data_IF_970440452168
#
_entry.id   IF_970440452168
#
_cell.length_a   1.000
_cell.length_b   1.000
_cell.length_c   1.000
_cell.angle_alpha   90.00
_cell.angle_beta   90.00
_cell.angle_gamma   90.00
#
_symmetry.space_group_name_H-M   'P 1'
#
loop_
_entity.id
_entity.type
_entity.pdbx_description
1 polymer ?
#
# COMPACT_ATOMS: atom_id res chain seq x y z
N UNK A 1 7.57 -39.13 -56.83
CA UNK A 1 6.26 -40.06 -55.70
C UNK A 1 7.12 -40.32 -54.67
N UNK A 2 6.68 -39.75 -53.65
CA UNK A 2 6.80 -39.81 -52.61
C UNK A 2 5.91 -40.62 -51.70
N UNK A 3 5.97 -41.90 -50.69
CA UNK A 3 5.25 -42.65 -50.07
C UNK A 3 4.57 -41.66 -49.11
N UNK A 4 3.32 -41.05 -48.96
CA UNK A 4 2.84 -40.56 -47.92
C UNK A 4 2.58 -41.66 -47.03
N UNK A 5 3.67 -41.88 -45.57
CA UNK A 5 3.31 -42.84 -44.60
C UNK A 5 2.05 -42.19 -43.76
N UNK A 6 1.75 -43.87 -43.73
CA UNK A 6 -0.01 -43.45 -43.29
C UNK A 6 -0.14 -43.02 -41.78
N UNK A 7 -1.25 -41.99 -41.45
CA UNK A 7 -1.82 -41.92 -40.26
C UNK A 7 -1.39 -43.03 -38.85
N UNK A 8 -0.99 -43.08 -38.45
CA UNK A 8 -0.90 -43.71 -37.04
C UNK A 8 -2.59 -43.52 -36.57
N UNK A 9 -3.20 -44.33 -36.37
CA UNK A 9 -4.63 -44.66 -35.60
C UNK A 9 -4.23 -44.29 -34.55
N UNK A 10 -3.90 -42.92 -33.71
CA UNK A 10 -3.75 -43.05 -32.62
C UNK A 10 -5.29 -43.07 -31.81
N UNK A 11 -5.02 -44.24 -30.94
CA UNK A 11 -6.31 -44.91 -30.45
C UNK A 11 -6.87 -44.30 -29.15
N UNK A 12 -7.89 -43.80 -29.25
CA UNK A 12 -8.54 -43.14 -28.03
C UNK A 12 -7.64 -42.66 -26.80
N UNK A 13 -7.30 -44.26 -26.65
CA UNK A 13 -6.79 -44.63 -24.99
C UNK A 13 -5.44 -44.24 -24.96
N UNK A 14 -4.74 -44.06 -26.25
CA UNK A 14 -3.38 -43.21 -26.29
C UNK A 14 -2.88 -41.78 -26.05
N UNK A 15 -4.22 -41.43 -26.51
CA UNK A 15 -4.43 -39.98 -26.70
C UNK A 15 -4.83 -39.53 -24.72
N UNK A 16 -5.23 -40.86 -24.48
CA UNK A 16 -6.07 -40.32 -22.64
C UNK A 16 -4.57 -40.85 -22.46
N UNK A 17 -4.10 -41.42 -22.49
CA UNK A 17 -2.48 -42.16 -21.84
C UNK A 17 -1.51 -40.57 -21.93
N UNK A 18 -1.44 -40.28 -23.01
CA UNK A 18 -0.91 -39.03 -23.17
C UNK A 18 -1.08 -37.78 -22.52
N UNK A 19 -2.18 -37.47 -22.33
CA UNK A 19 -2.82 -36.26 -21.94
C UNK A 19 -2.80 -36.49 -20.19
N UNK A 20 -3.17 -37.71 -19.47
CA UNK A 20 -2.98 -38.05 -18.22
C UNK A 20 -1.56 -38.40 -17.97
N UNK A 21 -0.28 -38.69 -18.48
CA UNK A 21 1.26 -38.60 -18.13
C UNK A 21 1.76 -36.88 -18.46
N UNK A 22 0.69 -36.15 -19.36
CA UNK A 22 1.29 -34.49 -19.70
C UNK A 22 1.06 -33.51 -18.61
N UNK A 23 -0.21 -33.98 -18.02
CA UNK A 23 -0.98 -33.20 -16.79
C UNK A 23 -0.26 -33.79 -15.18
N UNK A 24 0.27 -34.82 -15.31
CA UNK A 24 1.09 -35.49 -13.87
C UNK A 24 2.44 -35.14 -14.09
N UNK A 25 2.78 -34.75 -15.30
CA UNK A 25 4.18 -34.05 -15.44
C UNK A 25 4.25 -32.79 -15.18
N UNK A 26 3.37 -31.79 -15.84
CA UNK A 26 2.87 -30.30 -15.57
C UNK A 26 2.59 -29.87 -14.22
N UNK A 27 2.03 -30.70 -13.38
CA UNK A 27 1.40 -30.73 -11.70
C UNK A 27 3.22 -31.30 -11.08
N UNK A 28 3.74 -31.86 -10.98
CA UNK A 28 4.87 -32.17 -10.75
C UNK A 28 6.21 -31.19 -10.60
N UNK A 29 6.28 -30.40 -12.24
CA UNK A 29 6.58 -29.65 -12.79
C UNK A 29 6.47 -28.14 -11.84
N UNK A 30 4.81 -28.38 -11.28
CA UNK A 30 4.22 -27.06 -10.70
C UNK A 30 4.72 -26.96 -9.20
N UNK A 31 5.18 -28.24 -8.33
CA UNK A 31 5.75 -28.05 -7.11
C UNK A 31 6.83 -27.47 -6.92
N UNK A 32 8.04 -27.28 -7.62
CA UNK A 32 8.92 -26.76 -7.44
C UNK A 32 8.81 -25.14 -6.65
N UNK A 33 8.28 -25.37 -5.15
CA UNK A 33 8.29 -24.02 -4.30
C UNK A 33 9.81 -23.33 -4.61
N UNK A 34 9.62 -22.18 -4.99
CA UNK A 34 10.79 -21.26 -4.65
C UNK A 34 11.80 -21.26 -3.70
N UNK A 35 12.69 -21.45 -3.89
CA UNK A 35 13.52 -22.13 -2.45
C UNK A 35 13.84 -20.71 -1.74
N UNK A 36 13.32 -19.94 -1.35
CA UNK A 36 13.84 -18.64 -0.12
C UNK A 36 14.70 -19.10 0.63
N UNK A 37 16.08 -18.56 0.61
CA UNK A 37 17.08 -18.30 1.27
C UNK A 37 16.55 -17.50 2.63
N UNK A 38 16.23 -18.01 3.62
CA UNK A 38 16.21 -17.51 4.96
C UNK A 38 17.52 -16.87 5.25
N UNK A 39 18.25 -15.25 5.49
CA UNK A 39 19.34 -15.13 5.92
C UNK A 39 19.29 -14.52 7.39
N UNK A 40 19.27 -15.81 8.04
CA UNK A 40 19.50 -15.28 10.09
C UNK A 40 19.90 -14.16 10.14
N UNK A 41 19.06 -13.69 11.16
CA UNK A 41 19.71 -12.32 11.46
C UNK A 41 21.14 -12.31 12.60
N UNK A 42 22.06 -11.61 12.22
CA UNK A 42 23.37 -11.42 12.70
C UNK A 42 23.36 -10.96 14.12
N UNK A 43 22.67 -9.94 14.20
CA UNK A 43 22.25 -9.28 15.54
C UNK A 43 20.87 -9.56 15.56
N UNK A 44 19.95 -10.16 16.18
CA UNK A 44 18.35 -10.36 16.61
C UNK A 44 18.15 -8.82 17.42
N UNK A 45 17.26 -8.20 17.06
CA UNK A 45 16.41 -7.50 17.66
C UNK A 45 15.95 -7.84 19.23
N UNK A 46 15.93 -7.14 20.30
CA UNK A 46 15.61 -8.00 21.25
C UNK A 46 14.11 -8.64 21.36
N UNK A 47 13.08 -7.84 21.05
CA UNK A 47 11.61 -7.74 20.49
C UNK A 47 11.18 -8.61 19.21
N UNK A 48 12.06 -9.03 18.55
CA UNK A 48 11.44 -9.46 17.52
C UNK A 48 12.02 -11.07 17.01
N UNK A 49 11.10 -11.79 17.16
CA UNK A 49 10.67 -13.23 17.16
C UNK A 49 10.46 -13.94 15.65
N UNK A 50 11.32 -14.34 14.99
CA UNK A 50 11.03 -14.61 13.54
C UNK A 50 9.52 -15.54 13.20
N UNK A 51 9.74 -16.05 14.14
CA UNK A 51 8.24 -16.68 13.87
C UNK A 51 6.94 -16.13 14.75
N UNK A 52 7.01 -15.32 15.52
CA UNK A 52 5.85 -14.67 16.07
C UNK A 52 5.80 -13.38 15.61
N UNK A 53 4.52 -12.86 15.44
CA UNK A 53 4.20 -11.41 14.89
C UNK A 53 3.76 -10.24 16.22
N UNK A 54 4.78 -9.47 15.79
CA UNK A 54 4.56 -8.08 17.02
C UNK A 54 3.32 -7.73 16.84
N UNK A 55 2.46 -6.63 17.97
CA UNK A 55 1.27 -5.76 17.23
C UNK A 55 1.60 -4.57 18.12
N UNK A 56 1.47 -3.22 16.81
CA UNK A 56 1.82 -2.00 17.35
C UNK A 56 0.41 -1.46 17.32
N UNK A 57 0.07 -0.52 18.36
CA UNK A 57 -0.67 0.54 18.35
C UNK A 57 -0.85 1.42 17.04
N UNK A 58 -1.68 2.17 16.35
CA UNK A 58 -1.51 2.97 15.68
C UNK A 58 -2.72 3.39 15.21
N UNK A 59 -2.91 4.23 14.28
CA UNK A 59 -4.44 5.51 13.79
C UNK A 59 -4.04 5.37 12.08
N UNK A 60 -5.02 4.68 11.52
CA UNK A 60 -5.54 5.42 10.56
C UNK A 60 -6.35 6.30 9.85
N UNK A 61 -5.85 7.20 9.33
CA UNK A 61 -6.47 8.39 8.91
C UNK A 61 -6.33 8.38 7.28
N UNK A 62 -7.44 8.42 6.78
CA UNK A 62 -7.65 8.93 5.28
C UNK A 62 -8.86 9.01 4.85
N UNK A 63 -9.19 10.41 4.27
CA UNK A 63 -10.58 11.22 3.99
C UNK A 63 -10.96 11.10 5.22
N UNK A 64 -12.06 10.83 5.40
CA UNK A 64 -13.38 10.37 6.32
C UNK A 64 -13.13 9.61 7.17
N UNK A 65 -12.49 8.32 6.58
CA UNK A 65 -12.17 7.56 7.51
C UNK A 65 -10.97 7.90 8.67
N UNK A 66 -11.38 7.38 10.25
CA UNK A 66 -10.26 7.27 11.29
C UNK A 66 -10.54 6.28 11.84
N UNK A 67 -9.83 5.31 12.51
CA UNK A 67 -9.97 4.07 12.37
C UNK A 67 -8.64 3.75 13.54
N UNK A 68 -8.49 3.45 15.07
CA UNK A 68 -7.61 2.88 15.98
C UNK A 68 -7.42 1.64 15.45
N UNK A 69 -5.86 1.93 15.50
CA UNK A 69 -5.58 -0.04 14.88
C UNK A 69 -4.70 -0.58 15.47
N UNK A 70 -4.19 -1.90 15.54
CA UNK A 70 -3.19 -2.85 15.70
C UNK A 70 -2.58 -3.50 14.34
N UNK A 71 -1.74 -2.88 14.48
CA UNK A 71 -0.83 -3.42 13.39
C UNK A 71 0.04 -4.92 13.44
N UNK A 72 -0.33 -5.71 12.81
CA UNK A 72 0.92 -7.10 13.00
C UNK A 72 1.34 -6.87 12.63
N UNK A 73 3.04 -6.89 12.36
CA UNK A 73 4.00 -7.16 12.47
C UNK A 73 4.64 -8.22 11.81
N UNK A 74 5.45 -8.63 11.21
CA UNK A 74 6.53 -9.96 10.87
C UNK A 74 7.70 -9.28 10.69
N UNK A 75 8.87 -9.75 11.62
CA UNK A 75 10.28 -8.97 10.81
C UNK A 75 10.36 -7.88 10.63
N UNK A 76 9.11 -7.02 11.34
CA UNK A 76 9.36 -5.52 11.12
C UNK A 76 8.77 -4.79 9.62
N UNK A 77 8.07 -6.55 9.54
CA UNK A 77 7.03 -5.67 7.96
C UNK A 77 5.44 -5.83 8.46
N UNK A 78 5.00 -4.63 8.23
CA UNK A 78 3.14 -4.77 8.12
C UNK A 78 2.67 -5.65 7.45
N UNK A 79 1.98 -7.13 8.14
CA UNK A 79 0.88 -7.83 7.37
C UNK A 79 0.17 -8.05 7.39
N UNK A 80 -1.05 -6.64 8.44
CA UNK A 80 -2.25 -6.70 8.93
C UNK A 80 -2.51 -5.60 9.38
N UNK A 81 -4.09 -4.98 9.48
CA UNK A 81 -4.15 -4.14 10.41
C UNK A 81 -5.44 -4.82 10.83
N UNK A 82 -5.39 -4.89 12.10
CA UNK A 82 -6.81 -5.08 12.89
C UNK A 82 -7.30 -4.13 13.85
N UNK A 83 -8.70 -3.86 13.70
CA UNK A 83 -9.32 -2.62 14.54
C UNK A 83 -8.57 -2.80 16.58
N UNK A 84 -8.47 -1.68 16.88
CA UNK A 84 -8.04 -1.63 18.63
C UNK A 84 -9.41 -2.04 18.94
N UNK A 85 -9.84 -3.10 19.73
CA UNK A 85 -10.71 -3.02 20.66
C UNK A 85 -10.59 -2.26 21.91
N UNK A 86 -9.53 -1.61 22.26
CA UNK A 86 -9.40 -0.94 23.28
C UNK A 86 -10.01 0.60 22.93
N UNK A 87 -10.43 1.04 21.89
CA UNK A 87 -10.79 2.50 21.22
C UNK A 87 -11.77 2.45 21.64
N UNK A 88 -12.54 3.33 22.27
CA UNK A 88 -14.18 4.06 22.55
C UNK A 88 -14.78 4.32 21.33
N UNK A 89 -13.88 4.36 20.13
CA UNK A 89 -14.41 4.91 19.05
C UNK A 89 -15.21 4.32 18.18
N UNK A 90 -14.17 3.58 17.70
CA UNK A 90 -13.74 1.81 16.86
C UNK A 90 -14.68 0.84 17.25
N UNK A 91 -14.24 0.68 18.91
CA UNK A 91 -14.19 -0.74 19.51
C UNK A 91 -14.34 -1.52 18.76
N UNK A 92 -13.10 -1.88 18.05
CA UNK A 92 -12.42 -2.76 17.32
C UNK A 92 -12.99 -3.43 15.91
N UNK A 93 -13.66 -2.11 15.26
CA UNK A 93 -14.31 -2.11 13.81
C UNK A 93 -13.15 -1.38 13.30
N UNK A 94 -13.39 -2.23 11.83
CA UNK A 94 -12.51 -1.67 10.94
C UNK A 94 -13.36 -1.27 9.25
N UNK A 95 -12.86 -0.89 8.32
CA UNK A 95 -13.30 -0.78 7.40
C UNK A 95 -12.41 -1.86 6.27
N UNK A 96 -12.66 -1.80 4.94
CA UNK A 96 -12.43 -2.89 3.61
C UNK A 96 -10.85 -1.85 3.87
N UNK A 97 -11.31 -0.49 3.40
CA UNK A 97 -9.83 0.26 3.08
C UNK A 97 -9.19 0.24 4.36
N UNK A 98 -9.71 0.51 5.46
CA UNK A 98 -8.43 0.42 6.53
C UNK A 98 -7.53 -1.32 6.36
N UNK A 99 -8.36 -1.99 6.33
CA UNK A 99 -7.88 -3.58 5.77
C UNK A 99 -7.05 -3.27 4.97
N UNK A 100 -7.50 -3.27 3.31
CA UNK A 100 -6.57 -3.48 2.39
C UNK A 100 -5.44 -2.05 2.62
N UNK A 101 -5.28 -0.91 3.07
CA UNK A 101 -4.20 -0.18 3.19
C UNK A 101 -2.62 -0.78 3.39
N UNK A 102 -2.99 -1.55 4.11
CA UNK A 102 -1.50 -2.41 4.01
C UNK A 102 -0.73 -2.82 2.85
N UNK A 103 -1.63 -3.12 1.65
CA UNK A 103 -1.36 -3.39 0.31
C UNK A 103 -0.61 -2.44 -0.40
N UNK A 104 -1.10 -0.80 0.30
CA UNK A 104 -0.23 0.32 -0.46
C UNK A 104 1.21 0.54 -0.05
N UNK A 105 1.64 0.01 1.05
CA UNK A 105 3.35 -0.06 1.53
C UNK A 105 3.91 -1.14 0.67
N UNK A 106 3.23 -2.14 -0.15
CA UNK A 106 4.13 -2.89 -0.85
C UNK A 106 3.68 -2.81 -2.47
N UNK A 107 2.97 -1.29 -2.77
CA UNK A 107 2.98 -1.05 -4.53
C UNK A 107 3.82 -0.72 -4.93
N UNK A 108 4.62 -1.38 -6.26
CA UNK A 108 5.59 -0.74 -6.64
C UNK A 108 5.44 0.39 -7.34
N UNK A 109 4.53 0.55 -7.55
CA UNK A 109 4.06 2.26 -8.09
C UNK A 109 3.94 3.12 -7.29
N UNK A 110 4.37 3.08 -5.76
CA UNK A 110 4.16 3.71 -4.59
C UNK A 110 5.56 4.90 -5.09
N UNK A 111 5.19 6.49 -4.77
CA UNK A 111 5.82 6.94 -4.32
C UNK A 111 7.24 6.93 -3.33
N UNK A 112 8.30 6.51 -3.93
CA UNK A 112 9.03 6.36 -2.58
C UNK A 112 10.02 7.66 -2.28
N UNK A 113 10.19 8.90 -3.05
CA UNK A 113 11.04 9.74 -2.91
C UNK A 113 10.06 10.69 -3.12
N UNK A 114 10.25 11.90 -2.75
CA UNK A 114 9.40 13.58 -3.15
C UNK A 114 9.99 13.73 -5.45
N UNK A 115 9.36 14.53 -5.42
CA UNK A 115 8.98 14.41 -6.96
C UNK A 115 9.27 16.51 -7.43
N UNK A 116 10.03 17.21 -7.50
CA UNK A 116 10.23 17.96 -8.44
C UNK A 116 10.54 18.13 -9.52
N UNK A 117 9.41 18.79 -9.95
CA UNK A 117 9.21 18.88 -11.76
C UNK A 117 9.61 17.25 -12.64
N UNK A 118 9.06 15.98 -11.92
CA UNK A 118 9.24 14.94 -12.18
C UNK A 118 10.25 14.01 -12.10
N UNK A 119 11.15 14.53 -11.67
CA UNK A 119 12.50 14.36 -11.13
C UNK A 119 12.72 14.02 -9.75
N UNK A 120 12.92 12.66 -9.38
CA UNK A 120 13.38 12.33 -7.93
C UNK A 120 14.59 13.29 -7.01
N UNK A 121 14.11 13.79 -5.99
CA UNK A 121 14.62 15.12 -5.05
C UNK A 121 14.49 14.49 -4.05
N UNK A 122 15.22 15.55 -2.85
CA UNK A 122 15.20 15.67 -1.47
C UNK A 122 14.04 16.57 -0.90
N UNK A 123 13.80 16.15 0.29
CA UNK A 123 12.96 17.04 1.19
C UNK A 123 13.25 18.52 1.24
N UNK A 124 14.70 18.95 1.68
CA UNK A 124 15.38 20.17 1.41
C UNK A 124 15.00 20.66 0.23
N UNK A 125 15.43 20.17 -0.96
CA UNK A 125 14.70 20.66 -2.23
C UNK A 125 13.10 21.30 -1.97
N UNK A 126 12.75 20.24 -2.07
CA UNK A 126 11.45 20.64 -2.14
C UNK A 126 10.71 21.62 -0.97
N UNK A 127 11.60 21.40 -0.04
CA UNK A 127 10.57 22.75 1.17
C UNK A 127 11.69 24.41 0.37
N UNK A 128 12.54 23.94 0.00
CA UNK A 128 13.28 25.39 -0.24
C UNK A 128 12.20 25.98 -1.84
N UNK A 129 12.21 25.12 -3.02
CA UNK A 129 11.14 25.25 -3.70
C UNK A 129 9.43 26.12 -3.29
N UNK A 130 9.25 25.26 -2.43
CA UNK A 130 8.07 25.96 -1.59
C UNK A 130 8.08 26.89 -1.28
N UNK A 131 9.01 27.17 -0.67
CA UNK A 131 9.44 29.18 0.34
C UNK A 131 9.62 29.89 -0.77
N UNK A 132 10.59 29.24 -1.99
CA UNK A 132 10.73 30.77 -2.73
C UNK A 132 9.33 31.04 -3.36
N UNK A 133 8.61 29.73 -4.03
CA UNK A 133 7.59 30.29 -4.18
C UNK A 133 6.63 31.16 -3.98
N UNK A 134 5.97 30.49 -2.62
CA UNK A 134 5.21 31.31 -1.84
C UNK A 134 6.25 32.47 -1.38
N UNK A 135 7.36 32.19 -1.08
CA UNK A 135 8.07 34.57 -1.07
C UNK A 135 7.45 35.10 -2.57
N UNK A 136 7.17 34.55 -3.75
CA UNK A 136 7.70 35.38 -4.81
C UNK A 136 5.53 35.37 -5.05
N UNK A 137 4.71 34.87 -4.43
CA UNK A 137 3.59 34.80 -4.40
C UNK A 137 2.89 36.40 -4.65
N UNK A 138 3.37 37.34 -4.39
CA UNK A 138 3.02 38.64 -4.35
C UNK A 138 1.36 38.74 -3.90
N UNK A 139 0.40 39.22 -4.98
CA UNK A 139 -0.94 39.53 -5.05
C UNK A 139 -1.59 38.13 -5.22
N UNK A 140 -1.06 36.97 -5.99
CA UNK A 140 -1.97 36.08 -6.63
C UNK A 140 -2.50 35.22 -5.05
N UNK A 141 -3.54 34.84 -4.73
CA UNK A 141 -4.44 33.80 -3.93
C UNK A 141 -3.50 32.48 -3.97
N UNK A 142 -3.49 31.99 -2.89
CA UNK A 142 -2.83 30.44 -2.81
C UNK A 142 -4.49 29.63 -2.42
N UNK A 143 -4.61 28.74 -3.02
CA UNK A 143 -5.89 27.57 -2.76
C UNK A 143 -5.08 26.13 -1.89
N UNK A 144 -5.97 25.98 -0.59
CA UNK A 144 -5.45 24.64 -0.04
C UNK A 144 -6.37 24.40 -0.73
N UNK A 145 -6.45 23.12 -1.53
CA UNK A 145 -7.65 21.82 -1.62
C UNK A 145 -7.10 20.19 -0.81
N UNK A 146 -8.13 20.10 -0.09
CA UNK A 146 -7.91 18.60 0.65
C UNK A 146 -9.60 17.80 0.18
N UNK A 147 -9.42 16.78 0.89
CA UNK A 147 -10.56 16.03 1.70
C UNK A 147 -10.94 16.68 3.27
N UNK A 148 -12.23 16.24 3.34
CA UNK A 148 -13.01 16.81 4.23
C UNK A 148 -11.40 16.07 5.54
N UNK A 149 -11.41 17.25 6.24
CA UNK A 149 -10.60 17.40 7.57
C UNK A 149 -11.19 17.03 8.73
N UNK A 150 -11.02 15.83 9.53
CA UNK A 150 -11.88 15.79 10.92
C UNK A 150 -10.84 15.59 11.53
N UNK A 151 -9.32 15.89 11.49
CA UNK A 151 -8.02 16.09 12.72
C UNK A 151 -8.27 17.48 12.95
N UNK A 152 -7.97 17.88 14.74
CA UNK A 152 -8.23 19.69 14.72
C UNK A 152 -6.88 19.74 15.12
N UNK A 153 -5.90 18.94 14.69
CA UNK A 153 -4.82 19.75 14.66
C UNK A 153 -3.60 19.65 13.49
N UNK A 154 -4.40 19.21 12.15
CA UNK A 154 -4.59 19.67 10.79
C UNK A 154 -5.02 20.78 10.67
N UNK A 155 -6.08 21.08 10.80
CA UNK A 155 -6.97 21.75 11.07
C UNK A 155 -6.48 23.72 11.93
N UNK A 156 -5.65 23.19 12.96
CA UNK A 156 -4.71 24.42 13.26
C UNK A 156 -3.85 24.74 12.81
N UNK A 157 -3.16 23.62 12.24
CA UNK A 157 -1.95 24.03 10.62
C UNK A 157 -2.28 24.62 9.75
N UNK A 158 -3.79 24.39 9.25
CA UNK A 158 -3.99 25.13 8.27
C UNK A 158 -4.57 26.27 8.46
N UNK A 159 -5.22 26.89 10.09
CA UNK A 159 -5.45 27.90 10.02
C UNK A 159 -3.98 28.72 10.54
N UNK A 160 -3.35 28.56 10.95
CA UNK A 160 -1.65 29.29 10.92
C UNK A 160 -1.17 29.35 9.62
N UNK A 161 -1.31 28.79 9.17
CA UNK A 161 -0.57 29.24 7.63
C UNK A 161 -1.53 29.74 6.88
N UNK A 162 -2.73 29.53 7.05
CA UNK A 162 -4.27 30.87 6.41
C UNK A 162 -3.65 32.29 7.13
N UNK A 163 -3.47 32.59 8.13
CA UNK A 163 -2.85 33.70 9.25
C UNK A 163 -1.35 34.18 8.39
N UNK A 164 -0.36 33.56 7.98
CA UNK A 164 0.42 33.91 7.39
C UNK A 164 0.52 34.25 6.12
N UNK A 165 -0.62 33.48 5.02
CA UNK A 165 -0.33 33.77 3.49
C UNK A 165 -1.20 33.78 3.03
N UNK A 166 -2.59 34.18 3.99
CA UNK A 166 -3.81 34.54 3.32
C UNK A 166 -4.32 33.37 2.66
N UNK A 167 -4.70 32.35 2.31
CA UNK A 167 -4.85 30.93 2.29
C UNK A 167 -6.39 31.11 1.66
N UNK A 168 -6.66 30.44 0.94
CA UNK A 168 -8.51 29.77 0.59
C UNK A 168 -8.51 28.37 1.02
N UNK A 169 -9.08 27.55 1.95
CA UNK A 169 -9.31 26.35 2.05
C UNK A 169 -10.43 26.09 1.71
N UNK A 170 -10.12 25.07 0.44
CA UNK A 170 -11.41 24.33 0.02
C UNK A 170 -11.36 22.59 0.45
N UNK A 171 -12.55 22.19 1.05
CA UNK A 171 -12.49 20.65 0.96
C UNK A 171 -13.45 19.95 -0.25
N UNK A 172 -12.63 19.07 -0.84
CA UNK A 172 -13.58 18.57 -1.88
C UNK A 172 -13.44 17.23 -1.75
N UNK A 173 -14.82 15.88 -1.64
CA UNK A 173 -14.55 14.84 -1.29
C UNK A 173 -15.57 14.18 -2.51
N UNK A 174 -14.55 13.18 -3.03
CA UNK A 174 -15.02 12.74 -4.30
C UNK A 174 -15.44 11.73 -4.33
N UNK A 175 -16.07 11.05 -2.85
CA UNK A 175 -17.37 10.51 -2.64
C UNK A 175 -18.44 11.15 -1.52
N UNK A 176 -19.84 11.25 -1.60
CA UNK A 176 -20.65 11.34 -0.79
C UNK A 176 -20.82 10.43 0.44
N UNK A 177 -20.45 10.47 1.86
CA UNK A 177 -20.86 9.90 3.05
C UNK A 177 -21.95 10.29 3.95
N UNK A 178 -23.01 10.90 2.60
CA UNK A 178 -24.63 11.42 3.54
C UNK A 178 -25.02 9.80 3.12
N UNK A 179 -25.56 9.30 4.16
CA UNK A 179 -26.15 8.29 4.17
C UNK A 179 -26.95 7.97 5.20
#
# INVERSE_FOLDING_TARGET
FLPIQGSSDNSRRDFLKMMGFGLAAVSAAACEAPVKYAIPYVDKPVDVDASLPNFYASTFSMGSDYCSVLVKTREGRPIKLDGNKYSKVSAGCTSSQVESSVLTLYDRQRLKYPLLNTKESNWRAVDNFVKDELSKKGSKKIYVVSHSINSPSTLDVINRFNKKFDIIHVEYDTSSYSG
#
